data_IF_572869840748
#
_entry.id   IF_572869840748
#
_cell.length_a   1.000
_cell.length_b   1.000
_cell.length_c   1.000
_cell.angle_alpha   90.00
_cell.angle_beta   90.00
_cell.angle_gamma   90.00
#
_symmetry.space_group_name_H-M   'P 1'
#
loop_
_entity.id
_entity.type
_entity.pdbx_description
1 polymer ?
#
# COMPACT_ATOMS: atom_id res chain seq x y z
N UNK A 1 14.11 -0.86 -9.04
CA UNK A 1 12.96 -1.07 -8.73
C UNK A 1 12.83 0.83 -7.71
N UNK A 2 12.21 1.52 -7.47
CA UNK A 2 12.16 2.16 -6.49
C UNK A 2 10.68 2.46 -5.43
N UNK A 3 10.87 2.49 -4.12
CA UNK A 3 9.92 2.68 -2.90
C UNK A 3 9.67 3.95 -2.69
N UNK A 4 8.03 4.19 -2.67
CA UNK A 4 7.61 5.40 -2.83
C UNK A 4 6.09 5.48 -2.01
N UNK A 5 6.21 6.00 -0.98
CA UNK A 5 4.63 6.27 -0.34
C UNK A 5 3.83 6.60 -1.41
N UNK A 6 2.82 6.24 -2.06
CA UNK A 6 1.46 6.06 -3.08
C UNK A 6 0.32 6.29 -2.43
N UNK A 7 -0.52 6.76 -2.79
CA UNK A 7 -1.72 6.85 -2.55
C UNK A 7 -2.84 5.30 -3.39
N UNK A 8 -3.00 4.23 -2.66
CA UNK A 8 -3.23 3.45 -3.76
C UNK A 8 -4.42 2.60 -2.66
N UNK A 9 -5.27 1.86 -3.64
CA UNK A 9 -6.42 0.75 -3.01
C UNK A 9 -5.70 -0.02 -2.08
N UNK A 10 -6.66 -0.35 -1.04
CA UNK A 10 -5.56 -1.29 0.11
C UNK A 10 -6.80 -1.85 0.97
N UNK A 11 -7.97 -2.49 0.42
CA UNK A 11 -8.80 -3.25 0.38
C UNK A 11 -8.43 -4.75 0.94
N UNK A 12 -8.96 -5.20 1.82
CA UNK A 12 -8.19 -6.74 2.39
C UNK A 12 -6.32 -6.20 3.05
N UNK A 13 -5.88 -5.49 3.08
CA UNK A 13 -4.82 -5.27 4.05
C UNK A 13 -5.16 -4.64 5.27
N UNK A 14 -4.70 -4.92 6.18
CA UNK A 14 -5.04 -4.69 7.59
C UNK A 14 -5.86 -4.50 8.11
N UNK A 15 -6.87 -5.68 7.62
CA UNK A 15 -8.19 -5.59 7.95
C UNK A 15 -9.27 -4.77 7.21
N UNK A 16 -8.88 -3.68 6.55
CA UNK A 16 -9.55 -2.94 5.88
C UNK A 16 -10.60 -3.51 4.88
N UNK A 17 -11.79 -3.68 5.04
CA UNK A 17 -13.28 -4.04 4.22
C UNK A 17 -13.27 -3.40 2.86
N UNK A 18 -13.46 -1.83 3.50
CA UNK A 18 -13.99 -1.09 2.23
C UNK A 18 -12.86 -0.45 0.86
N UNK A 19 -13.33 0.04 0.23
CA UNK A 19 -12.53 0.46 -1.00
C UNK A 19 -12.34 1.81 -1.11
N UNK A 20 -11.35 1.84 -0.26
CA UNK A 20 -10.27 2.99 0.48
C UNK A 20 -9.04 3.00 -0.25
N UNK A 21 -8.50 4.29 -0.40
CA UNK A 21 -6.98 5.04 -1.06
C UNK A 21 -6.39 5.36 0.45
N UNK A 22 -5.08 4.68 0.67
CA UNK A 22 -4.29 5.27 1.70
C UNK A 22 -2.55 5.58 1.23
N UNK A 23 -2.01 6.54 1.59
CA UNK A 23 -0.33 6.45 0.94
C UNK A 23 0.21 4.82 2.02
N UNK A 24 0.69 4.43 1.21
CA UNK A 24 1.68 2.98 1.41
C UNK A 24 2.45 3.05 0.71
N UNK A 25 3.84 2.49 1.05
CA UNK A 25 5.11 2.14 0.28
C UNK A 25 4.79 1.23 -0.95
N UNK A 26 4.79 1.70 -2.02
CA UNK A 26 4.52 0.89 -3.39
C UNK A 26 6.14 1.15 -4.27
N UNK A 27 5.79 -0.24 -4.74
CA UNK A 27 6.71 -0.50 -5.71
C UNK A 27 6.31 0.43 -6.99
N UNK A 28 7.17 1.17 -7.87
CA UNK A 28 7.18 1.89 -8.85
C UNK A 28 7.94 1.19 -10.18
N UNK A 29 6.97 0.44 -11.18
CA UNK A 29 7.45 0.16 -12.53
C UNK A 29 7.14 0.74 -13.74
N UNK A 30 7.47 0.35 -14.90
CA UNK A 30 7.04 1.40 -16.05
C UNK A 30 5.15 0.87 -16.06
N UNK A 31 4.67 0.16 -15.32
CA UNK A 31 3.12 0.14 -15.79
C UNK A 31 2.60 0.65 -14.33
N UNK A 32 3.28 1.68 -13.77
CA UNK A 32 2.85 2.34 -12.77
C UNK A 32 3.20 1.49 -11.27
N UNK A 33 2.24 0.76 -10.43
CA UNK A 33 2.04 0.26 -9.38
C UNK A 33 2.60 -1.40 -9.13
N UNK A 34 3.60 -2.04 -9.44
CA UNK A 34 3.61 -3.32 -8.80
C UNK A 34 3.53 -3.87 -8.20
N UNK A 35 3.98 -3.35 -7.07
CA UNK A 35 3.66 -3.83 -5.78
C UNK A 35 3.16 -3.04 -4.49
N UNK A 36 2.35 -3.59 -3.57
CA UNK A 36 2.45 -2.88 -2.33
C UNK A 36 3.52 -3.59 -1.32
N UNK A 37 4.01 -2.34 -0.44
CA UNK A 37 4.60 -3.41 0.60
C UNK A 37 3.90 -3.44 1.61
N UNK A 38 4.26 -5.04 2.11
CA UNK A 38 3.33 -4.96 3.12
C UNK A 38 3.98 -4.82 4.43
N UNK A 39 3.95 -4.13 5.32
CA UNK A 39 4.35 -3.51 6.60
C UNK A 39 3.81 -4.36 7.45
N UNK A 40 4.56 -4.53 8.88
CA UNK A 40 3.97 -4.84 10.02
C UNK A 40 4.15 -3.84 10.89
N UNK A 41 2.38 -3.60 11.24
CA UNK A 41 1.89 -2.59 12.07
C UNK A 41 2.28 -2.54 13.02
N UNK A 42 2.25 -1.70 14.26
CA UNK A 42 2.18 -1.76 15.57
C UNK A 42 0.27 -1.97 16.06
N UNK A 43 0.16 -1.94 17.11
CA UNK A 43 -1.32 -2.01 17.18
C UNK A 43 -2.19 -0.74 17.45
N UNK A 44 -0.85 -0.05 17.58
CA UNK A 44 -1.64 1.69 17.92
C UNK A 44 -1.04 2.41 16.64
N UNK A 45 -0.88 1.51 15.22
CA UNK A 45 -0.60 2.27 14.18
C UNK A 45 -1.99 0.78 12.88
#
# INVERSE_FOLDING_TARGET
RRVHPISTMVKGMYGIKDDVFLSVPCVLGYHGITDVVMMTLKSEE
#
